data_IF_787715320843
#
_entry.id   IF_787715320843
#
_cell.length_a   1.000
_cell.length_b   1.000
_cell.length_c   1.000
_cell.angle_alpha   90.00
_cell.angle_beta   90.00
_cell.angle_gamma   90.00
#
_symmetry.space_group_name_H-M   'P 1'
#
loop_
_entity.id
_entity.type
_entity.pdbx_description
1 polymer ?
#
# COMPACT_ATOMS: atom_id res chain seq x y z
N UNK A 1 3.70 -5.81 -18.01
CA UNK A 1 3.51 -5.19 -16.99
C UNK A 1 4.43 -4.89 -15.92
N UNK A 2 5.93 -4.96 -15.79
CA UNK A 2 7.11 -4.32 -14.70
C UNK A 2 7.40 -3.33 -14.99
N UNK A 3 7.06 -2.93 -16.38
CA UNK A 3 7.21 -1.02 -16.41
C UNK A 3 6.08 -0.42 -15.85
N UNK A 4 4.76 -0.74 -15.77
CA UNK A 4 3.97 -0.27 -15.44
C UNK A 4 3.47 -0.27 -14.24
N UNK A 5 4.10 -1.41 -13.71
CA UNK A 5 4.19 -1.45 -11.91
C UNK A 5 5.22 -0.94 -11.37
N UNK A 6 6.52 -0.74 -11.89
CA UNK A 6 7.37 0.39 -11.57
C UNK A 6 7.00 1.46 -11.32
N UNK A 7 6.01 2.47 -12.40
CA UNK A 7 5.84 3.31 -12.59
C UNK A 7 4.30 3.70 -11.59
N UNK A 8 3.57 2.91 -11.43
CA UNK A 8 2.45 3.08 -10.34
C UNK A 8 3.42 3.18 -8.89
N UNK A 9 4.56 2.34 -8.73
CA UNK A 9 4.89 2.48 -7.28
C UNK A 9 5.77 3.98 -7.14
N UNK A 10 6.61 4.44 -8.28
CA UNK A 10 7.07 5.62 -8.48
C UNK A 10 5.60 7.14 -7.83
N UNK A 11 4.86 6.59 -8.67
CA UNK A 11 3.40 7.75 -8.29
C UNK A 11 3.14 7.42 -7.01
N UNK A 12 3.12 6.26 -6.30
CA UNK A 12 2.43 6.36 -4.79
C UNK A 12 3.76 7.07 -4.05
N UNK A 13 4.93 6.70 -4.37
CA UNK A 13 5.96 7.26 -3.92
C UNK A 13 6.04 8.96 -3.60
N UNK A 14 5.76 9.39 -4.43
CA UNK A 14 5.33 11.24 -4.94
C UNK A 14 3.94 11.75 -4.25
N UNK A 15 3.02 10.35 -4.26
CA UNK A 15 1.84 10.89 -3.64
C UNK A 15 2.14 11.16 -2.20
N UNK A 16 3.27 9.99 -1.75
CA UNK A 16 3.32 10.45 0.15
C UNK A 16 4.35 11.49 0.09
N UNK A 17 5.11 11.74 -0.34
CA UNK A 17 5.92 12.88 -0.36
C UNK A 17 5.04 14.01 -0.91
N UNK A 18 4.52 14.04 -1.66
CA UNK A 18 3.05 15.42 -1.47
C UNK A 18 2.32 15.10 -0.41
N UNK A 19 1.98 14.19 0.48
CA UNK A 19 0.93 14.00 1.63
C UNK A 19 2.14 14.58 2.72
N UNK A 20 3.49 14.33 2.44
CA UNK A 20 4.49 14.32 3.83
C UNK A 20 4.84 16.24 3.57
N UNK A 21 5.01 16.67 2.44
CA UNK A 21 4.87 18.09 1.97
C UNK A 21 3.64 18.85 2.67
N UNK A 22 2.53 18.48 1.88
CA UNK A 22 0.93 19.22 2.47
C UNK A 22 1.62 19.03 3.80
N UNK A 23 2.13 18.34 4.72
CA UNK A 23 1.61 18.50 6.58
C UNK A 23 2.93 19.46 6.97
N UNK A 24 3.95 19.07 6.41
CA UNK A 24 5.21 19.61 7.46
C UNK A 24 5.92 20.72 6.45
N UNK A 25 5.18 21.53 5.34
CA UNK A 25 5.48 22.29 4.46
C UNK A 25 5.43 23.78 4.90
N UNK A 26 5.94 24.68 4.24
CA UNK A 26 5.81 26.13 4.87
C UNK A 26 4.42 26.73 5.19
N UNK A 27 3.85 25.97 3.48
CA UNK A 27 2.23 26.60 3.31
C UNK A 27 0.97 25.48 3.42
N UNK A 28 1.28 24.82 4.86
CA UNK A 28 0.20 23.91 5.38
C UNK A 28 -1.26 24.63 5.16
N UNK A 29 -1.34 25.65 5.51
CA UNK A 29 -2.92 26.73 5.31
C UNK A 29 -3.01 26.99 3.88
N UNK A 30 -2.27 27.18 3.56
CA UNK A 30 -2.85 27.52 1.73
C UNK A 30 -3.04 26.32 0.83
N UNK A 31 -2.72 25.08 1.06
CA UNK A 31 -3.06 24.09 0.91
C UNK A 31 -4.04 23.33 1.19
N UNK A 32 -4.55 23.76 2.58
CA UNK A 32 -6.13 23.04 2.95
C UNK A 32 -6.15 21.79 3.36
N UNK A 33 -7.49 21.57 3.22
CA UNK A 33 -7.54 19.81 4.17
C UNK A 33 -7.48 18.96 3.02
N UNK A 34 -7.75 19.20 2.19
CA UNK A 34 -8.21 18.00 0.76
C UNK A 34 -7.04 17.06 0.62
N UNK A 35 -5.35 17.36 0.86
CA UNK A 35 -4.36 16.21 0.96
C UNK A 35 -4.28 15.35 2.19
N UNK A 36 -4.74 16.03 3.37
CA UNK A 36 -4.95 15.44 4.32
C UNK A 36 -6.25 14.01 4.25
N UNK A 37 -6.85 14.62 4.23
CA UNK A 37 -8.15 13.87 4.02
C UNK A 37 -8.16 12.83 2.91
N UNK A 38 -7.42 12.81 1.75
CA UNK A 38 -6.72 11.66 0.49
C UNK A 38 -5.89 11.16 1.44
N UNK A 39 -4.76 11.76 2.09
CA UNK A 39 -3.82 10.93 2.16
C UNK A 39 -4.25 9.99 3.56
N UNK A 40 -5.63 10.28 4.28
CA UNK A 40 -6.27 9.48 5.63
C UNK A 40 -6.86 8.57 4.88
N UNK A 41 -7.48 8.58 3.53
CA UNK A 41 -8.02 7.59 3.11
C UNK A 41 -7.50 6.60 2.16
N UNK A 42 -6.71 6.80 1.93
CA UNK A 42 -5.50 6.20 1.28
C UNK A 42 -4.59 5.39 2.32
N UNK A 43 -4.50 6.04 3.19
CA UNK A 43 -3.67 5.50 4.51
C UNK A 43 -4.83 4.09 5.12
N UNK A 44 -5.70 4.16 5.26
CA UNK A 44 -6.90 3.64 6.04
C UNK A 44 -7.39 2.25 4.95
N UNK A 45 -6.90 2.50 3.49
CA UNK A 45 -7.42 1.29 2.68
C UNK A 45 -6.12 0.36 2.86
N UNK A 46 -4.48 1.02 3.11
CA UNK A 46 -3.74 0.45 3.08
C UNK A 46 -3.50 -0.16 4.18
N UNK A 47 -3.97 0.11 5.26
CA UNK A 47 -4.40 -0.53 6.64
C UNK A 47 -5.28 -2.06 6.89
N UNK A 48 -6.68 -1.82 5.87
CA UNK A 48 -7.35 -2.86 5.75
C UNK A 48 -6.49 -3.44 5.03
N UNK A 49 -6.15 -3.54 3.53
CA UNK A 49 -5.04 -4.62 3.17
C UNK A 49 -4.22 -5.10 3.91
N UNK A 50 -3.36 -4.20 4.66
CA UNK A 50 -2.65 -5.48 5.46
C UNK A 50 -2.98 -6.41 6.75
N UNK A 51 -4.03 -6.00 6.78
CA UNK A 51 -5.10 -6.59 7.99
C UNK A 51 -5.67 -7.89 7.06
N UNK A 52 -5.95 -7.70 5.54
CA UNK A 52 -6.21 -9.01 4.92
C UNK A 52 -4.89 -9.88 4.68
N UNK A 53 -3.58 -9.16 4.31
CA UNK A 53 -2.70 -10.10 4.84
C UNK A 53 -2.17 -10.61 6.05
N UNK A 54 -2.71 -10.35 7.03
CA UNK A 54 -2.06 -10.86 8.28
C UNK A 54 -3.62 -11.85 8.16
N UNK A 55 -4.84 -11.76 7.95
CA UNK A 55 -5.27 -12.93 7.94
C UNK A 55 -4.91 -14.30 7.22
N UNK A 56 -4.55 -14.42 6.26
CA UNK A 56 -3.17 -15.41 5.55
C UNK A 56 -1.63 -15.10 6.22
N UNK A 57 -1.96 -15.12 7.08
CA UNK A 57 -0.28 -14.86 7.42
C UNK A 57 0.10 -16.54 7.71
N UNK A 58 -0.84 -17.26 8.24
CA UNK A 58 -0.55 -18.39 8.41
C UNK A 58 -0.21 -19.37 7.05
N UNK A 59 -0.47 -19.19 6.25
CA UNK A 59 -0.80 -19.59 4.97
C UNK A 59 0.57 -18.74 4.48
N UNK A 60 0.91 -17.42 4.20
CA UNK A 60 2.04 -17.10 3.24
C UNK A 60 3.36 -16.85 4.12
N UNK A 61 3.39 -16.68 5.67
CA UNK A 61 4.41 -16.48 6.54
C UNK A 61 4.97 -14.80 6.28
N UNK A 62 4.25 -13.77 5.52
CA UNK A 62 4.73 -12.71 5.73
C UNK A 62 5.80 -11.92 6.44
N UNK A 63 6.83 -11.39 5.67
CA UNK A 63 7.53 -10.86 6.64
C UNK A 63 7.61 -9.33 7.11
N UNK A 64 8.16 -8.77 7.98
CA UNK A 64 8.30 -7.33 8.19
C UNK A 64 7.76 -6.06 7.18
N UNK A 65 8.93 -6.52 6.01
CA UNK A 65 9.03 -5.55 4.35
C UNK A 65 7.63 -6.12 3.66
N UNK A 66 6.89 -6.96 3.92
CA UNK A 66 5.81 -7.09 3.23
C UNK A 66 4.58 -6.60 3.75
N UNK A 67 4.71 -6.41 4.99
CA UNK A 67 3.63 -5.37 5.77
C UNK A 67 4.23 -3.82 5.21
N UNK A 68 5.30 -3.46 5.64
CA UNK A 68 5.95 -2.11 4.93
C UNK A 68 5.49 -1.76 3.24
N UNK A 69 5.88 -2.77 2.70
CA UNK A 69 5.51 -2.61 1.47
C UNK A 69 3.80 -2.55 0.93
N UNK A 70 3.12 -3.02 1.77
CA UNK A 70 1.38 -2.60 1.43
C UNK A 70 1.13 -1.40 2.04
N UNK A 71 1.87 -1.41 3.66
CA UNK A 71 1.21 0.44 3.80
C UNK A 71 2.06 1.25 2.79
N UNK A 72 2.74 0.93 2.43
CA UNK A 72 3.45 2.21 1.38
C UNK A 72 2.89 1.91 -0.48
N UNK A 73 2.69 1.02 -0.98
CA UNK A 73 2.53 0.60 -2.06
C UNK A 73 0.72 0.02 -2.55
N UNK A 74 0.34 -0.36 -0.80
CA UNK A 74 -0.92 -0.93 -1.14
C UNK A 74 -1.56 -1.62 -1.93
N UNK A 75 -2.04 -2.19 -2.32
CA UNK A 75 -2.72 -3.22 -3.66
C UNK A 75 -1.50 -3.86 -4.49
N UNK A 76 -0.53 -2.74 -5.28
CA UNK A 76 0.88 -3.27 -5.57
C UNK A 76 1.10 -4.24 -4.89
N UNK A 77 1.77 -4.23 -3.65
CA UNK A 77 2.37 -4.94 -3.33
C UNK A 77 1.45 -6.26 -2.81
N UNK A 78 0.24 -6.49 -3.01
CA UNK A 78 -0.86 -7.43 -2.54
C UNK A 78 -1.07 -8.42 -3.40
N UNK A 79 -0.61 -7.78 -4.90
CA UNK A 79 -0.61 -8.59 -6.05
C UNK A 79 0.18 -10.30 -6.28
N UNK A 80 1.35 -9.98 -5.10
CA UNK A 80 2.32 -11.17 -5.35
C UNK A 80 1.90 -11.73 -4.84
N UNK A 81 1.24 -11.52 -2.69
CA UNK A 81 0.77 -12.55 -1.96
C UNK A 81 -0.68 -13.03 -2.23
N UNK A 82 -1.59 -12.79 -3.64
CA UNK A 82 -3.03 -13.18 -4.20
C UNK A 82 -2.29 -14.12 -4.82
N UNK A 83 -1.52 -14.07 -5.59
CA UNK A 83 -1.10 -15.02 -6.76
C UNK A 83 -0.62 -16.13 -5.89
N UNK A 84 0.02 -15.79 -5.23
CA UNK A 84 1.13 -17.38 -4.22
C UNK A 84 -0.11 -17.83 -3.66
N UNK A 85 -1.20 -16.97 -2.85
CA UNK A 85 -2.41 -17.64 -2.09
C UNK A 85 -3.32 -18.39 -2.46
N UNK A 86 -3.28 -18.18 -4.22
CA UNK A 86 -4.30 -18.74 -4.96
C UNK A 86 -3.49 -20.26 -5.24
N UNK A 87 -1.97 -19.85 -5.77
CA UNK A 87 -1.10 -21.32 -6.33
C UNK A 87 -1.29 -22.24 -4.90
N UNK A 88 -1.39 -21.75 -4.08
CA UNK A 88 -1.70 -22.77 -2.51
C UNK A 88 -2.93 -23.05 -2.19
N UNK A 89 -4.20 -22.20 -2.66
CA UNK A 89 -5.01 -22.81 -2.35
C UNK A 89 -5.59 -24.05 -3.32
N UNK A 90 -5.01 -23.70 -4.45
CA UNK A 90 -5.59 -24.64 -6.05
C UNK A 90 -4.84 -26.19 -5.59
N UNK A 91 -3.85 -25.98 -5.10
CA UNK A 91 -2.96 -27.16 -4.65
C UNK A 91 -3.13 -27.86 -4.08
N UNK A 92 -3.74 -27.24 -2.53
CA UNK A 92 -4.95 -28.14 -1.87
C UNK A 92 -6.16 -28.44 -2.21
N UNK A 93 -6.72 -28.22 -3.30
CA UNK A 93 -7.81 -28.71 -3.77
C UNK A 93 -8.01 -30.15 -5.07
#
# INVERSE_FOLDING_TARGET
MKVLNFVMRLVMLVFWAGIIYALLGPDFQEVGSMPLILGAVVLFMHLLQMLMLKQVANLLHPTLKDYLAVLVFGSFAMHHHRARLKEITEQKR
#
